data_IF_983296618663
#
_entry.id   IF_983296618663
#
_cell.length_a   1.000
_cell.length_b   1.000
_cell.length_c   1.000
_cell.angle_alpha   90.00
_cell.angle_beta   90.00
_cell.angle_gamma   90.00
#
_symmetry.space_group_name_H-M   'P 1'
#
loop_
_entity.id
_entity.type
_entity.pdbx_description
1 polymer ?
#
# COMPACT_ATOMS: atom_id res chain seq x y z
N UNK A 1 -27.87 25.54 65.38
CA UNK A 1 -27.76 24.90 64.09
C UNK A 1 -26.86 24.56 63.64
N UNK A 2 -26.64 22.89 63.90
CA UNK A 2 -25.39 21.63 63.32
C UNK A 2 -25.81 22.19 62.23
N UNK A 3 -24.75 22.48 61.41
CA UNK A 3 -24.52 21.34 60.12
C UNK A 3 -24.54 20.88 59.89
N UNK A 4 -25.27 19.33 59.41
CA UNK A 4 -24.90 17.98 59.61
C UNK A 4 -24.28 18.24 57.55
N UNK A 5 -22.95 18.13 57.89
CA UNK A 5 -22.17 17.13 56.32
C UNK A 5 -22.37 16.11 56.05
N UNK A 6 -23.27 16.02 55.47
CA UNK A 6 -23.59 14.76 55.14
C UNK A 6 -22.21 13.95 53.89
N UNK A 7 -21.75 12.33 54.22
CA UNK A 7 -21.20 12.57 53.57
C UNK A 7 -21.47 12.32 51.88
N UNK A 8 -20.17 13.47 51.29
CA UNK A 8 -20.30 13.02 49.30
C UNK A 8 -20.03 11.71 49.44
N UNK A 9 -21.18 11.16 48.58
CA UNK A 9 -20.54 9.57 48.56
C UNK A 9 -20.10 9.93 47.20
N UNK A 10 -18.63 10.05 47.42
CA UNK A 10 -17.83 9.36 46.06
C UNK A 10 -18.32 8.22 45.48
N UNK A 11 -19.34 8.14 44.85
CA UNK A 11 -19.43 7.23 43.63
C UNK A 11 -18.37 6.50 43.09
N UNK A 12 -18.06 5.74 43.85
CA UNK A 12 -17.03 4.55 43.46
C UNK A 12 -17.06 4.43 41.92
N UNK A 13 -16.35 5.30 40.75
CA UNK A 13 -16.58 5.11 39.29
C UNK A 13 -16.22 3.57 39.74
N UNK A 14 -16.99 3.07 39.01
CA UNK A 14 -16.83 1.22 38.65
C UNK A 14 -15.70 1.34 37.41
N UNK A 15 -14.97 0.42 38.50
CA UNK A 15 -13.71 -0.14 37.59
C UNK A 15 -13.61 -0.46 36.12
N UNK A 16 -13.62 0.94 35.29
CA UNK A 16 -13.95 0.71 33.96
C UNK A 16 -12.79 0.32 33.31
N UNK A 17 -12.74 -0.97 32.07
CA UNK A 17 -11.45 -1.37 31.48
C UNK A 17 -11.41 -0.43 30.21
N UNK A 18 -11.13 0.59 30.68
CA UNK A 18 -10.25 1.57 29.04
C UNK A 18 -9.21 0.89 28.34
N UNK A 19 -9.98 0.98 27.21
CA UNK A 19 -8.79 0.58 26.09
C UNK A 19 -7.68 1.14 25.99
N UNK A 20 -6.53 0.89 25.74
CA UNK A 20 -5.07 1.06 25.09
C UNK A 20 -5.38 1.13 23.37
N UNK A 21 -5.97 -0.55 22.73
CA UNK A 21 -6.18 -0.31 21.34
C UNK A 21 -7.23 -1.01 21.10
N UNK A 22 -8.06 -0.76 19.66
CA UNK A 22 -9.51 -1.24 19.28
C UNK A 22 -8.71 -1.49 18.45
N UNK A 23 -9.63 -2.08 18.08
CA UNK A 23 -9.78 -3.04 16.22
C UNK A 23 -11.14 -2.75 15.50
N UNK A 24 -10.90 -2.22 14.54
CA UNK A 24 -12.80 -2.31 14.29
C UNK A 24 -12.35 -2.31 12.97
N UNK A 25 -13.83 -3.42 12.22
CA UNK A 25 -14.04 -3.72 10.68
C UNK A 25 -14.91 -2.84 10.25
N UNK A 26 -14.36 -2.25 9.05
CA UNK A 26 -15.12 -1.52 8.24
C UNK A 26 -16.22 -2.17 7.18
N UNK A 27 -17.23 -1.83 7.07
CA UNK A 27 -17.95 -2.35 5.33
C UNK A 27 -17.64 -2.19 4.52
N UNK A 28 -17.78 -3.11 3.89
CA UNK A 28 -17.05 -3.07 2.22
C UNK A 28 -18.69 -2.18 0.99
N UNK A 29 -19.83 -2.23 1.82
CA UNK A 29 -20.51 -1.81 0.58
C UNK A 29 -20.27 -0.30 0.06
N UNK A 30 -19.43 0.10 0.73
CA UNK A 30 -18.88 1.57 0.29
C UNK A 30 -18.01 2.04 1.09
N UNK A 31 -17.12 3.13 0.35
CA UNK A 31 -15.51 3.69 0.79
C UNK A 31 -16.39 4.56 2.00
N UNK A 32 -15.64 4.05 3.24
CA UNK A 32 -15.45 4.73 4.74
C UNK A 32 -14.55 5.95 4.63
N UNK A 33 -14.89 7.23 4.22
CA UNK A 33 -14.12 8.24 4.57
C UNK A 33 -13.41 8.48 5.79
N UNK A 34 -12.49 9.20 5.90
CA UNK A 34 -11.77 9.54 6.84
C UNK A 34 -12.63 10.36 8.12
N UNK A 35 -13.67 11.24 7.71
CA UNK A 35 -14.70 12.04 8.53
C UNK A 35 -15.66 10.74 9.09
N UNK A 36 -16.28 10.15 8.61
CA UNK A 36 -17.28 8.70 9.04
C UNK A 36 -15.84 8.24 10.31
N UNK A 37 -14.88 7.56 10.20
CA UNK A 37 -13.86 7.05 10.88
C UNK A 37 -13.86 8.36 12.04
N UNK A 38 -13.72 9.10 11.93
CA UNK A 38 -13.22 10.33 13.04
C UNK A 38 -14.72 10.57 13.76
N UNK A 39 -15.74 10.71 13.05
CA UNK A 39 -17.15 10.53 13.46
C UNK A 39 -17.80 9.35 14.58
N UNK A 40 -17.14 8.78 13.94
CA UNK A 40 -17.05 7.30 14.87
C UNK A 40 -16.58 7.04 16.39
N UNK A 41 -15.39 7.27 16.30
CA UNK A 41 -14.47 7.87 17.38
C UNK A 41 -14.98 8.85 18.29
N UNK A 42 -15.45 9.80 17.67
CA UNK A 42 -15.65 11.37 19.00
C UNK A 42 -17.51 10.32 19.41
N UNK A 43 -18.20 10.10 18.45
CA UNK A 43 -19.35 9.41 18.62
C UNK A 43 -19.46 8.10 20.35
N UNK A 44 -18.33 7.36 20.09
CA UNK A 44 -18.14 6.82 21.23
C UNK A 44 -17.11 7.13 21.89
N UNK A 45 -16.30 8.73 22.04
CA UNK A 45 -15.52 8.86 23.29
C UNK A 45 -16.12 8.90 23.93
N UNK A 46 -15.30 8.01 25.47
CA UNK A 46 -15.79 8.58 27.10
C UNK A 46 -17.00 7.58 27.05
N UNK A 47 -17.46 6.50 26.09
CA UNK A 47 -18.88 5.40 26.12
C UNK A 47 -18.33 4.34 26.29
N UNK A 48 -18.80 3.56 26.86
CA UNK A 48 -18.88 1.83 27.02
C UNK A 48 -19.28 1.28 26.04
N UNK A 49 -18.73 0.70 25.51
CA UNK A 49 -18.96 -0.31 24.18
C UNK A 49 -19.03 -1.63 24.50
N UNK A 50 -19.60 -2.11 24.26
CA UNK A 50 -20.10 -3.90 24.10
C UNK A 50 -19.35 -5.02 23.56
N UNK A 51 -17.92 -5.52 23.31
CA UNK A 51 -17.57 -6.04 21.98
C UNK A 51 -18.04 -7.70 22.29
N UNK A 52 -18.77 -8.08 21.48
CA UNK A 52 -18.88 -9.40 20.97
C UNK A 52 -17.95 -10.39 20.27
N UNK A 53 -17.59 -11.27 21.05
CA UNK A 53 -16.13 -11.52 20.36
C UNK A 53 -16.85 -12.51 19.26
N UNK A 54 -15.96 -12.49 18.17
CA UNK A 54 -16.29 -13.22 17.21
C UNK A 54 -14.82 -13.71 16.65
N UNK A 55 -14.43 -14.99 16.06
CA UNK A 55 -13.93 -15.81 15.79
C UNK A 55 -13.37 -16.00 14.40
N UNK A 56 -14.58 -15.31 13.49
CA UNK A 56 -14.27 -15.33 11.93
C UNK A 56 -14.81 -14.26 11.23
N UNK A 57 -14.98 -13.99 10.20
CA UNK A 57 -15.23 -12.83 9.28
C UNK A 57 -16.61 -12.93 8.57
N UNK A 58 -17.51 -12.72 9.57
CA UNK A 58 -18.71 -12.71 8.99
C UNK A 58 -19.11 -11.36 8.62
N UNK A 59 -20.76 -11.83 8.28
CA UNK A 59 -21.17 -10.18 7.72
C UNK A 59 -21.80 -9.25 8.68
N UNK A 60 -21.01 -8.31 8.18
CA UNK A 60 -21.25 -6.75 9.38
C UNK A 60 -22.47 -6.65 9.46
N UNK A 61 -22.73 -6.05 10.98
CA UNK A 61 -24.40 -5.45 10.95
C UNK A 61 -24.24 -4.39 10.67
N UNK A 62 -23.41 -3.14 11.34
CA UNK A 62 -23.03 -1.88 11.38
C UNK A 62 -22.29 -1.69 10.33
N UNK A 63 -21.87 -0.51 10.10
CA UNK A 63 -21.31 0.34 8.92
C UNK A 63 -19.63 -0.12 9.52
N UNK A 64 -19.41 0.27 10.94
CA UNK A 64 -18.17 0.16 11.51
C UNK A 64 -18.64 -0.63 12.80
N UNK A 65 -17.77 -1.83 12.84
CA UNK A 65 -18.02 -2.83 14.11
C UNK A 65 -16.69 -3.24 15.17
N UNK A 66 -16.82 -3.02 16.27
CA UNK A 66 -15.63 -3.16 17.02
C UNK A 66 -15.44 -4.86 16.80
N UNK A 67 -14.37 -5.51 16.51
CA UNK A 67 -13.62 -6.63 16.42
C UNK A 67 -12.83 -7.05 17.44
N UNK A 68 -12.18 -6.55 17.87
CA UNK A 68 -11.27 -7.24 19.02
C UNK A 68 -10.40 -5.51 20.17
N UNK A 69 -10.28 -5.70 21.19
CA UNK A 69 -9.46 -4.64 22.34
C UNK A 69 -8.64 -4.94 22.93
N UNK A 70 -7.53 -4.16 23.53
CA UNK A 70 -6.82 -4.51 24.64
C UNK A 70 -6.74 -3.01 25.12
N UNK A 71 -6.86 -4.10 26.51
CA UNK A 71 -7.32 -3.03 27.44
C UNK A 71 -5.58 -2.64 28.20
N UNK A 72 -5.98 -1.05 28.89
CA UNK A 72 -4.79 -0.43 29.58
C UNK A 72 -4.20 -1.15 30.56
N UNK A 73 -5.36 -1.86 30.88
CA UNK A 73 -4.70 -2.43 32.30
C UNK A 73 -5.89 -4.56 32.88
N UNK A 74 -5.25 -5.37 32.12
CA UNK A 74 -5.47 -6.42 32.14
C UNK A 74 -6.34 -6.80 33.04
N UNK A 75 -5.77 -6.67 34.36
CA UNK A 75 -6.90 -7.12 35.70
C UNK A 75 -8.24 -7.03 35.76
N UNK A 76 -8.39 -5.57 34.91
CA UNK A 76 -9.92 -5.13 34.98
C UNK A 76 -10.98 -5.92 33.58
N UNK A 77 -10.22 -6.26 32.92
CA UNK A 77 -10.78 -6.92 31.32
C UNK A 77 -11.61 -8.16 31.89
N UNK A 78 -12.32 -8.07 31.94
CA UNK A 78 -13.54 -9.33 32.18
C UNK A 78 -14.03 -9.82 30.90
N UNK A 79 -14.37 -11.01 30.61
CA UNK A 79 -15.09 -11.89 29.48
C UNK A 79 -16.25 -12.36 29.89
N UNK A 80 -17.54 -11.74 29.90
CA UNK A 80 -18.65 -12.72 30.26
C UNK A 80 -18.99 -14.10 29.18
N UNK A 81 -18.66 -14.85 29.98
CA UNK A 81 -18.65 -16.46 29.53
C UNK A 81 -19.81 -16.58 29.10
N UNK A 82 -20.88 -16.38 29.23
CA UNK A 82 -22.46 -16.74 28.91
C UNK A 82 -22.96 -16.13 27.56
N UNK A 83 -22.05 -14.69 27.87
CA UNK A 83 -22.63 -13.69 26.45
C UNK A 83 -21.53 -13.87 25.22
N UNK A 84 -20.27 -14.22 26.08
CA UNK A 84 -18.84 -14.03 25.18
C UNK A 84 -18.87 -12.87 24.80
N UNK A 85 -18.81 -11.51 25.68
CA UNK A 85 -18.93 -10.40 25.53
C UNK A 85 -17.72 -9.52 26.83
N UNK A 86 -17.84 -8.45 26.25
CA UNK A 86 -16.77 -7.52 27.37
C UNK A 86 -17.02 -5.98 27.15
N UNK A 87 -17.08 -5.82 27.95
CA UNK A 87 -17.23 -3.80 28.48
C UNK A 87 -15.98 -2.80 27.91
N UNK A 88 -16.35 -2.23 27.30
CA UNK A 88 -14.88 -1.61 27.17
C UNK A 88 -14.85 -0.16 27.35
N UNK A 89 -14.42 0.88 27.43
CA UNK A 89 -14.67 2.09 27.65
C UNK A 89 -13.54 2.79 26.26
N UNK A 90 -14.07 3.63 25.38
CA UNK A 90 -12.81 4.09 24.72
C UNK A 90 -12.90 5.77 25.49
N UNK A 91 -11.69 6.61 25.30
CA UNK A 91 -11.06 7.69 26.00
C UNK A 91 -10.25 7.73 24.85
N UNK A 92 -9.78 8.94 25.56
CA UNK A 92 -8.78 10.20 24.08
C UNK A 92 -7.44 9.57 23.96
N UNK A 93 -6.69 8.94 24.48
CA UNK A 93 -5.73 8.13 24.20
C UNK A 93 -5.92 6.99 23.88
N UNK A 94 -6.84 6.38 23.60
CA UNK A 94 -6.95 4.93 22.84
C UNK A 94 -6.69 5.09 21.51
N UNK A 95 -5.83 4.42 20.90
CA UNK A 95 -5.31 3.93 19.61
C UNK A 95 -6.72 3.08 18.85
N UNK A 96 -6.93 3.60 17.89
CA UNK A 96 -7.99 2.85 17.29
C UNK A 96 -7.78 2.69 15.69
N UNK A 97 -7.30 1.08 15.31
CA UNK A 97 -7.09 0.74 14.33
C UNK A 97 -8.88 0.61 13.08
N UNK A 98 -8.50 0.84 12.04
CA UNK A 98 -9.60 0.99 11.18
C UNK A 98 -8.88 -0.57 10.26
N UNK A 99 -9.60 -1.47 9.98
CA UNK A 99 -9.20 -2.44 9.22
C UNK A 99 -10.44 -2.67 8.00
N UNK A 100 -10.05 -2.39 6.99
CA UNK A 100 -11.63 -3.02 5.89
C UNK A 100 -10.79 -4.47 5.20
N UNK A 101 -11.99 -5.13 4.32
CA UNK A 101 -12.13 -6.12 3.91
C UNK A 101 -11.40 -6.05 3.07
N UNK A 102 -11.13 -4.94 1.88
CA UNK A 102 -10.75 -5.09 0.94
C UNK A 102 -9.68 -4.03 0.36
N UNK A 103 -8.22 -4.62 0.26
CA UNK A 103 -7.15 -3.48 0.10
C UNK A 103 -6.68 -3.38 -1.46
N UNK A 104 -6.21 -2.43 -2.01
CA UNK A 104 -5.80 -2.21 -3.26
C UNK A 104 -4.52 -1.97 -2.96
N UNK A 105 -3.34 -2.29 -3.45
CA UNK A 105 -2.14 -2.46 -3.44
C UNK A 105 -1.33 -2.34 -5.24
N UNK A 106 -0.88 -1.29 -5.50
CA UNK A 106 -0.14 -1.12 -6.50
C UNK A 106 1.36 -0.75 -6.84
N UNK A 107 1.67 -1.98 -6.77
CA UNK A 107 3.24 -1.62 -7.23
C UNK A 107 4.23 -1.05 -8.34
N UNK A 108 4.60 0.18 -8.64
CA UNK A 108 5.35 0.82 -9.20
C UNK A 108 7.05 0.50 -9.53
N UNK A 109 7.39 -0.41 -10.51
CA UNK A 109 8.53 -0.56 -10.29
C UNK A 109 9.00 0.24 -10.91
N UNK A 110 10.70 0.88 -10.81
CA UNK A 110 11.56 1.60 -11.82
C UNK A 110 12.24 0.70 -12.17
N UNK A 111 12.31 0.35 -13.89
CA UNK A 111 13.12 0.03 -14.49
C UNK A 111 13.91 0.64 -15.50
N UNK A 112 14.43 1.90 -15.01
CA UNK A 112 15.05 3.18 -15.58
C UNK A 112 16.55 2.14 -15.80
N UNK A 113 17.45 2.93 -16.81
CA UNK A 113 18.48 1.90 -16.93
C UNK A 113 19.71 1.89 -16.27
N UNK A 114 19.71 2.59 -15.23
CA UNK A 114 20.69 2.52 -13.50
C UNK A 114 20.26 1.14 -12.98
N UNK A 115 18.80 0.92 -13.28
CA UNK A 115 19.05 -0.54 -12.23
C UNK A 115 19.25 -1.86 -12.95
N UNK A 116 19.98 -1.28 -14.50
CA UNK A 116 20.94 -2.90 -15.66
C UNK A 116 22.13 -2.75 -15.12
N UNK A 117 22.73 -2.00 -14.35
CA UNK A 117 23.94 -1.99 -13.68
C UNK A 117 24.20 -2.72 -12.17
N UNK A 118 25.46 -3.66 -12.46
CA UNK A 118 25.70 -4.29 -11.47
C UNK A 118 26.04 -3.64 -10.19
N UNK A 119 25.40 -4.27 -8.87
CA UNK A 119 26.17 -3.23 -7.58
C UNK A 119 27.33 -4.31 -7.32
N UNK A 120 28.09 -3.26 -7.45
CA UNK A 120 29.70 -3.76 -6.77
C UNK A 120 29.83 -4.66 -5.71
N UNK A 121 28.88 -4.18 -4.50
CA UNK A 121 28.78 -4.47 -3.20
C UNK A 121 28.43 -6.34 -3.12
N UNK A 122 27.51 -6.20 -4.01
CA UNK A 122 26.73 -7.36 -3.61
C UNK A 122 26.56 -8.66 -5.06
N UNK A 123 27.56 -7.95 -5.87
CA UNK A 123 27.72 -8.96 -6.90
C UNK A 123 26.37 -9.23 -7.63
N UNK A 124 25.46 -8.60 -7.60
CA UNK A 124 24.33 -8.82 -8.35
C UNK A 124 23.64 -7.89 -9.24
N UNK A 125 22.74 -8.05 -9.97
CA UNK A 125 21.99 -6.59 -10.72
C UNK A 125 20.67 -6.50 -9.99
N UNK A 126 20.82 -4.84 -9.39
CA UNK A 126 19.95 -4.51 -9.42
C UNK A 126 17.94 -4.90 -9.69
N UNK A 127 18.43 -5.42 -10.73
CA UNK A 127 17.36 -5.87 -10.84
C UNK A 127 16.31 -7.37 -10.74
N UNK A 128 17.39 -8.03 -9.83
CA UNK A 128 17.17 -9.52 -9.05
C UNK A 128 16.69 -8.87 -7.50
N UNK A 129 17.38 -7.60 -6.98
CA UNK A 129 16.77 -7.06 -5.62
C UNK A 129 15.43 -6.79 -5.44
N UNK A 130 15.22 -6.09 -7.04
CA UNK A 130 14.04 -5.47 -7.30
C UNK A 130 12.74 -6.70 -7.09
N UNK A 131 12.59 -7.53 -7.79
CA UNK A 131 11.96 -8.60 -7.92
C UNK A 131 11.87 -9.54 -6.53
N UNK A 132 13.30 -9.54 -5.96
CA UNK A 132 13.06 -10.51 -4.19
C UNK A 132 12.47 -9.47 -3.64
N UNK A 133 12.64 -8.54 -3.41
CA UNK A 133 11.80 -6.98 -2.73
C UNK A 133 10.04 -7.32 -3.09
N UNK A 134 10.31 -7.54 -4.55
CA UNK A 134 8.63 -7.47 -4.36
C UNK A 134 7.67 -8.74 -3.93
N UNK A 135 8.55 -10.33 -4.47
CA UNK A 135 8.56 -11.25 -3.94
C UNK A 135 7.81 -11.65 -2.24
N UNK A 136 8.83 -10.67 -1.97
CA UNK A 136 8.70 -10.96 -0.32
C UNK A 136 7.29 -10.22 0.07
N UNK A 137 7.53 -9.01 -0.42
CA UNK A 137 5.93 -8.07 -0.49
C UNK A 137 4.95 -9.19 -0.23
N UNK A 138 4.37 -9.44 -1.54
CA UNK A 138 3.42 -9.99 -1.98
C UNK A 138 3.41 -11.44 -1.02
N UNK A 139 4.14 -12.25 -0.92
CA UNK A 139 4.22 -13.16 0.07
C UNK A 139 3.71 -12.38 1.67
N UNK A 140 4.66 -11.64 2.24
CA UNK A 140 3.70 -11.30 3.36
C UNK A 140 2.78 -10.35 3.50
N UNK A 141 2.25 -9.84 2.59
CA UNK A 141 0.88 -9.25 2.14
C UNK A 141 -0.21 -10.54 2.21
N UNK A 142 0.07 -11.64 1.72
CA UNK A 142 -1.02 -12.95 1.77
C UNK A 142 -1.18 -13.56 2.49
N UNK A 143 -0.23 -13.63 3.20
CA UNK A 143 -0.94 -13.98 4.83
C UNK A 143 -1.70 -13.44 5.71
N UNK A 144 -2.61 -14.33 6.02
CA UNK A 144 -3.72 -13.71 7.14
C UNK A 144 -3.73 -14.24 8.25
N UNK A 145 -3.59 -13.18 9.38
CA UNK A 145 -3.08 -13.27 10.71
C UNK A 145 -4.24 -12.89 11.76
N UNK A 146 -3.75 -13.19 12.69
CA UNK A 146 -4.60 -12.94 13.84
C UNK A 146 -4.69 -11.55 14.57
N UNK A 147 -5.96 -10.80 14.68
CA UNK A 147 -5.98 -9.59 15.07
C UNK A 147 -5.70 -9.54 16.64
N UNK A 148 -4.73 -8.88 17.40
CA UNK A 148 -4.50 -8.53 18.22
C UNK A 148 -5.28 -8.23 19.22
N UNK A 149 -5.69 -9.28 20.86
CA UNK A 149 -6.44 -8.76 21.54
C UNK A 149 -7.55 -10.00 21.25
N UNK A 150 -7.02 -10.64 20.22
CA UNK A 150 -8.10 -11.63 20.13
C UNK A 150 -8.03 -12.93 19.58
N UNK A 151 -8.76 -13.91 19.12
CA UNK A 151 -8.73 -15.05 18.16
C UNK A 151 -9.30 -14.70 16.95
N UNK A 152 -9.64 -13.22 16.61
CA UNK A 152 -10.53 -13.31 15.23
C UNK A 152 -9.43 -13.18 14.40
N UNK A 153 -9.45 -14.15 13.25
CA UNK A 153 -8.79 -14.53 12.55
C UNK A 153 -9.20 -13.91 11.07
N UNK A 154 -8.43 -13.20 10.25
CA UNK A 154 -8.32 -12.13 9.44
C UNK A 154 -7.64 -12.21 8.12
N UNK A 155 -8.51 -11.91 7.08
CA UNK A 155 -8.57 -12.10 5.92
C UNK A 155 -9.26 -11.79 4.88
N UNK A 156 -8.25 -10.29 4.29
CA UNK A 156 -8.42 -9.27 3.48
C UNK A 156 -8.51 -9.94 2.02
N UNK A 157 -9.29 -9.02 1.35
CA UNK A 157 -9.47 -9.41 -0.15
C UNK A 157 -7.96 -8.20 -0.62
N UNK A 158 -6.90 -8.96 -1.39
CA UNK A 158 -6.13 -7.67 -1.74
C UNK A 158 -5.94 -7.82 -3.08
N UNK A 159 -6.17 -6.50 -3.77
CA UNK A 159 -6.49 -6.27 -5.12
C UNK A 159 -4.80 -6.33 -5.49
N UNK A 160 -3.91 -6.65 -6.43
CA UNK A 160 -2.78 -6.21 -6.51
C UNK A 160 -2.63 -6.17 -8.27
N UNK A 161 -2.33 -4.86 -8.47
CA UNK A 161 -1.58 -4.31 -9.48
C UNK A 161 0.14 -4.00 -9.88
N UNK A 162 0.59 -4.52 -10.74
CA UNK A 162 2.29 -4.15 -10.47
C UNK A 162 2.61 -3.62 -12.54
N UNK A 163 3.25 -2.63 -12.24
CA UNK A 163 3.37 -1.72 -13.07
C UNK A 163 5.21 -1.37 -13.44
N UNK A 164 5.41 -1.61 -14.61
CA UNK A 164 7.03 -1.42 -14.67
C UNK A 164 7.62 -0.33 -16.04
N UNK A 165 7.87 0.90 -14.71
CA UNK A 165 8.23 1.87 -15.73
C UNK A 165 9.51 2.06 -16.23
N UNK A 166 9.38 2.09 -17.58
CA UNK A 166 10.77 2.31 -18.43
C UNK A 166 11.12 3.75 -18.98
N UNK A 167 11.85 4.93 -18.47
CA UNK A 167 12.17 6.10 -18.89
C UNK A 167 11.90 5.84 -20.12
N UNK A 168 11.96 7.06 -21.19
CA UNK A 168 11.93 7.38 -21.91
C UNK A 168 12.08 6.02 -23.57
N UNK A 169 11.44 5.31 -23.01
CA UNK A 169 11.04 3.93 -23.75
C UNK A 169 9.93 4.25 -24.94
N UNK A 170 9.90 4.12 -26.32
CA UNK A 170 9.18 4.84 -27.19
C UNK A 170 8.03 3.74 -27.70
N UNK A 171 8.28 2.54 -26.47
CA UNK A 171 7.13 1.55 -26.97
C UNK A 171 5.89 1.62 -26.46
N UNK A 172 4.74 1.48 -27.15
CA UNK A 172 3.58 2.00 -27.16
C UNK A 172 2.55 0.80 -26.13
N UNK A 173 3.52 0.10 -25.72
CA UNK A 173 2.83 -1.15 -24.99
C UNK A 173 2.61 -1.39 -23.59
N UNK A 174 1.68 -1.53 -23.13
CA UNK A 174 1.15 -1.13 -21.49
C UNK A 174 2.37 -1.89 -20.79
N UNK A 175 3.03 -0.80 -19.70
CA UNK A 175 4.05 -0.69 -18.74
C UNK A 175 3.43 -1.86 -17.66
N UNK A 176 2.01 -2.39 -17.80
CA UNK A 176 1.49 -3.05 -17.23
C UNK A 176 1.65 -4.67 -17.17
N UNK A 177 2.18 -4.75 -15.54
CA UNK A 177 2.88 -6.63 -16.07
C UNK A 177 1.21 -7.18 -15.51
N UNK A 178 0.66 -6.60 -14.55
CA UNK A 178 -0.65 -7.70 -13.42
C UNK A 178 -1.59 -6.41 -13.47
N UNK A 179 -3.12 -6.41 -13.54
CA UNK A 179 -3.67 -5.52 -13.49
C UNK A 179 -4.84 -6.27 -12.38
N UNK A 180 -4.62 -5.61 -11.03
CA UNK A 180 -6.66 -6.26 -11.02
C UNK A 180 -6.48 -7.46 -9.89
N UNK A 181 -5.32 -8.31 -10.24
CA UNK A 181 -5.41 -9.63 -9.36
C UNK A 181 -5.18 -9.86 -8.02
N UNK A 182 -6.27 -10.46 -7.66
CA UNK A 182 -6.92 -10.83 -6.56
C UNK A 182 -6.00 -11.99 -5.65
N UNK A 183 -4.95 -11.61 -5.02
CA UNK A 183 -3.94 -12.07 -4.38
C UNK A 183 -4.18 -12.93 -3.18
N UNK A 184 -4.24 -14.41 -3.17
CA UNK A 184 -4.58 -15.38 -1.81
C UNK A 184 -3.13 -16.08 -1.84
N UNK A 185 -2.66 -17.02 -0.73
CA UNK A 185 -1.39 -17.76 -0.24
C UNK A 185 -1.51 -19.04 -1.36
N UNK A 186 -2.43 -19.71 -2.19
CA UNK A 186 -2.93 -20.59 -3.23
C UNK A 186 -2.25 -20.16 -4.25
N UNK A 187 -2.87 -18.56 -5.17
CA UNK A 187 -2.05 -18.09 -6.15
C UNK A 187 -0.75 -17.26 -6.15
N UNK A 188 -0.25 -17.55 -4.79
CA UNK A 188 0.76 -16.13 -5.07
C UNK A 188 2.04 -16.63 -6.03
N UNK A 189 2.11 -17.93 -5.97
CA UNK A 189 3.35 -18.49 -6.88
C UNK A 189 3.04 -18.41 -8.00
N UNK A 190 2.23 -18.68 -8.43
CA UNK A 190 1.46 -18.60 -10.03
C UNK A 190 1.93 -17.14 -10.39
N UNK A 191 1.24 -15.99 -9.52
CA UNK A 191 1.38 -14.93 -10.05
C UNK A 191 2.44 -14.31 -10.10
N UNK A 192 3.83 -14.49 -8.81
CA UNK A 192 5.22 -14.42 -8.97
C UNK A 192 6.05 -15.06 -10.16
N UNK A 193 5.37 -16.11 -10.83
CA UNK A 193 5.96 -16.75 -12.02
C UNK A 193 5.65 -15.69 -13.05
N UNK A 194 4.72 -15.38 -13.37
CA UNK A 194 4.18 -14.67 -14.75
C UNK A 194 4.49 -12.98 -14.11
N UNK A 195 5.01 -12.58 -13.26
CA UNK A 195 5.71 -11.19 -12.68
C UNK A 195 6.98 -11.50 -13.34
N UNK A 196 7.45 -12.37 -13.41
CA UNK A 196 9.07 -13.06 -13.48
C UNK A 196 9.29 -12.88 -14.68
N UNK A 197 7.94 -13.57 -15.27
CA UNK A 197 8.65 -14.10 -16.45
C UNK A 197 7.97 -12.51 -17.93
N UNK A 198 7.48 -11.34 -17.23
CA UNK A 198 7.02 -10.56 -18.07
C UNK A 198 8.43 -9.30 -17.30
N UNK A 199 8.96 -9.48 -16.38
CA UNK A 199 9.75 -8.75 -16.22
C UNK A 199 11.29 -8.69 -16.85
N UNK A 200 11.32 -9.77 -17.20
CA UNK A 200 12.70 -10.60 -18.05
C UNK A 200 12.54 -10.61 -19.56
N UNK A 201 11.08 -9.97 -19.86
CA UNK A 201 10.84 -9.69 -21.31
C UNK A 201 11.17 -8.61 -21.23
N UNK A 202 10.54 -7.58 -21.00
CA UNK A 202 10.67 -6.26 -20.39
C UNK A 202 12.01 -5.83 -20.07
N UNK A 203 13.19 -6.41 -19.24
CA UNK A 203 14.37 -6.01 -19.05
C UNK A 203 15.27 -6.04 -20.24
N UNK A 204 15.22 -7.68 -21.25
CA UNK A 204 15.49 -7.90 -22.99
C UNK A 204 15.53 -6.49 -23.63
N UNK A 205 13.95 -5.74 -23.21
CA UNK A 205 13.99 -4.65 -24.08
C UNK A 205 14.21 -2.99 -23.28
N UNK A 206 14.90 -3.12 -22.39
CA UNK A 206 15.44 -2.05 -21.89
C UNK A 206 17.01 -2.43 -22.26
N UNK A 207 17.56 -3.02 -22.41
CA UNK A 207 18.68 -3.47 -22.96
C UNK A 207 19.43 -2.94 -24.83
N UNK A 208 18.02 -3.51 -25.15
CA UNK A 208 17.74 -3.32 -26.93
C UNK A 208 17.48 -1.62 -26.83
N UNK A 209 16.93 -0.30 -25.85
CA UNK A 209 16.40 1.06 -26.17
C UNK A 209 17.64 1.69 -25.58
N UNK A 210 18.71 0.43 -24.09
CA UNK A 210 20.19 1.48 -24.24
C UNK A 210 21.22 1.22 -25.07
N UNK A 211 21.00 0.26 -25.64
CA UNK A 211 22.12 0.20 -26.61
C UNK A 211 21.94 1.27 -27.31
N UNK A 212 20.47 1.36 -27.88
CA UNK A 212 20.17 2.43 -29.04
C UNK A 212 20.91 4.20 -28.85
N UNK A 213 20.32 4.04 -27.22
CA UNK A 213 20.83 5.35 -26.79
C UNK A 213 22.15 5.71 -26.59
N UNK A 214 22.96 4.96 -26.44
CA UNK A 214 24.42 4.78 -26.00
C UNK A 214 24.75 4.87 -27.44
N UNK A 215 24.40 4.27 -28.58
CA UNK A 215 25.13 4.02 -29.96
C UNK A 215 24.59 5.59 -30.28
N UNK A 216 23.64 6.15 -30.11
CA UNK A 216 23.16 7.51 -30.73
C UNK A 216 23.79 8.85 -29.77
N UNK A 217 24.48 8.92 -28.84
CA UNK A 217 25.12 9.05 -27.51
C UNK A 217 26.29 9.01 -27.95
N UNK A 218 27.02 7.83 -28.42
CA UNK A 218 28.32 8.21 -28.72
C UNK A 218 28.56 8.52 -30.43
N UNK A 219 28.20 8.30 -31.28
CA UNK A 219 27.96 9.42 -32.56
C UNK A 219 27.89 10.57 -31.88
N UNK A 220 26.68 11.13 -31.67
CA UNK A 220 27.27 12.91 -31.35
C UNK A 220 28.38 13.11 -30.54
N UNK A 221 28.77 12.28 -29.67
CA UNK A 221 30.51 12.24 -29.01
C UNK A 221 31.47 12.67 -30.36
N UNK A 222 31.63 11.94 -31.21
CA UNK A 222 32.35 11.61 -32.23
C UNK A 222 33.05 13.32 -32.31
N UNK A 223 34.21 13.73 -32.48
CA UNK A 223 35.05 14.72 -32.98
C UNK A 223 34.18 15.40 -34.52
N UNK A 224 33.59 16.50 -34.57
CA UNK A 224 33.44 16.59 -35.55
C UNK A 224 34.65 17.11 -36.74
N UNK A 225 36.25 16.86 -36.44
CA UNK A 225 36.62 17.11 -37.24
C UNK A 225 37.19 16.42 -37.94
N UNK A 226 37.06 15.97 -39.39
CA UNK A 226 37.09 15.38 -40.29
C UNK A 226 36.18 14.76 -41.80
N UNK A 227 34.99 15.80 -42.09
CA UNK A 227 34.64 15.65 -43.10
C UNK A 227 34.28 17.50 -43.43
N UNK A 228 34.93 17.97 -44.01
CA UNK A 228 34.86 19.28 -44.46
C UNK A 228 33.53 19.62 -45.17
N UNK A 229 33.36 20.96 -44.49
CA UNK A 229 32.10 21.67 -45.15
C UNK A 229 31.53 21.49 -46.41
N UNK A 230 30.30 21.74 -46.50
CA UNK A 230 29.16 22.11 -47.27
C UNK A 230 28.16 20.27 -47.19
N UNK A 231 26.29 21.41 -47.41
CA UNK A 231 25.04 20.48 -47.04
C UNK A 231 24.48 20.92 -45.79
N UNK A 232 24.19 22.01 -45.63
CA UNK A 232 22.83 22.32 -46.15
C UNK A 232 21.58 21.74 -45.04
N UNK A 233 21.02 22.75 -44.40
CA UNK A 233 19.67 22.57 -44.16
C UNK A 233 19.69 22.26 -42.60
N UNK A 234 18.76 22.70 -41.64
CA UNK A 234 17.55 22.47 -40.07
C UNK A 234 18.67 22.49 -39.38
N UNK A 235 19.21 23.51 -38.59
CA UNK A 235 19.32 23.86 -37.14
C UNK A 235 18.07 23.21 -36.29
N UNK A 236 17.32 23.23 -36.29
CA UNK A 236 15.62 22.73 -35.84
C UNK A 236 15.53 21.73 -35.44
N UNK A 237 16.72 20.44 -35.76
CA UNK A 237 16.31 19.03 -35.38
C UNK A 237 17.18 18.83 -34.09
N UNK A 238 18.44 19.44 -33.87
CA UNK A 238 19.20 19.24 -32.85
C UNK A 238 18.93 19.80 -31.34
N UNK A 239 18.27 20.70 -31.49
CA UNK A 239 17.26 21.07 -29.95
C UNK A 239 16.15 20.74 -29.48
N UNK A 240 15.74 20.06 -30.73
CA UNK A 240 14.41 19.10 -30.21
C UNK A 240 15.04 17.93 -29.66
N UNK A 241 15.95 16.96 -29.98
CA UNK A 241 16.26 15.52 -29.63
C UNK A 241 17.28 16.12 -28.19
N UNK A 242 17.73 17.18 -27.67
CA UNK A 242 18.52 17.52 -26.53
C UNK A 242 17.27 17.33 -25.32
N UNK A 243 16.16 18.11 -26.07
CA UNK A 243 14.97 18.34 -24.93
C UNK A 243 14.08 17.03 -25.01
N UNK A 244 14.09 16.15 -25.39
CA UNK A 244 13.61 14.62 -25.77
C UNK A 244 14.17 14.05 -24.44
N UNK A 245 15.85 14.21 -24.85
CA UNK A 245 16.73 13.16 -23.45
C UNK A 245 16.74 14.26 -22.58
N UNK A 246 17.16 15.33 -22.29
CA UNK A 246 16.56 16.24 -21.02
C UNK A 246 15.48 16.63 -20.80
N UNK A 247 14.43 15.37 -20.55
CA UNK A 247 13.22 15.20 -20.30
C UNK A 247 13.51 15.05 -18.49
N UNK A 248 13.70 16.17 -17.80
CA UNK A 248 14.11 15.98 -16.55
C UNK A 248 14.13 15.11 -15.33
N UNK A 249 14.55 14.15 -14.57
CA UNK A 249 14.31 13.46 -13.62
C UNK A 249 13.38 13.55 -13.24
N UNK A 250 12.24 14.62 -12.61
CA UNK A 250 11.29 14.92 -12.14
C UNK A 250 10.31 14.59 -13.16
N UNK A 251 10.14 14.41 -14.48
CA UNK A 251 9.34 14.13 -15.07
C UNK A 251 9.03 12.49 -15.46
N UNK A 252 9.89 11.62 -15.11
CA UNK A 252 10.08 10.43 -15.24
C UNK A 252 9.09 9.93 -13.50
N UNK A 253 9.97 10.98 -12.73
CA UNK A 253 9.34 10.35 -11.59
C UNK A 253 7.68 10.88 -11.30
N UNK A 254 7.31 12.11 -11.91
CA UNK A 254 5.67 12.21 -12.03
C UNK A 254 4.83 11.71 -12.80
N UNK A 255 5.66 10.68 -14.34
CA UNK A 255 4.98 10.01 -14.77
C UNK A 255 5.03 8.46 -13.82
N UNK A 256 5.38 8.16 -13.03
CA UNK A 256 5.94 6.84 -12.48
C UNK A 256 4.53 6.77 -11.27
N UNK A 257 3.92 8.16 -10.70
CA UNK A 257 3.66 8.50 -9.77
C UNK A 257 1.85 8.67 -10.59
N UNK A 258 1.47 9.40 -11.52
CA UNK A 258 0.75 9.20 -12.54
C UNK A 258 0.38 7.91 -13.17
N UNK A 259 1.04 7.02 -12.75
CA UNK A 259 1.05 6.01 -13.45
C UNK A 259 0.36 4.96 -12.17
N UNK A 260 0.92 4.86 -11.05
CA UNK A 260 0.36 4.66 -9.56
C UNK A 260 -1.18 4.77 -9.63
N UNK A 261 -1.55 6.36 -9.59
CA UNK A 261 -3.07 6.71 -9.37
C UNK A 261 -3.41 6.44 -10.14
N UNK A 262 -3.67 6.20 -11.56
CA UNK A 262 -4.34 5.24 -12.34
C UNK A 262 -4.71 4.09 -12.55
N UNK A 263 -3.18 3.18 -11.71
CA UNK A 263 -3.54 1.91 -11.33
C UNK A 263 -4.18 1.99 -10.50
N UNK A 264 -4.43 2.27 -9.23
CA UNK A 264 -5.18 2.46 -8.23
C UNK A 264 -6.71 2.81 -8.68
N UNK A 265 -6.96 3.44 -9.73
CA UNK A 265 -8.43 4.50 -10.27
C UNK A 265 -9.05 2.97 -10.81
N UNK A 266 -8.14 2.42 -11.28
CA UNK A 266 -8.86 0.66 -12.59
C UNK A 266 -9.40 0.04 -11.88
N UNK A 267 -8.78 -0.01 -10.01
CA UNK A 267 -9.28 -1.12 -9.04
C UNK A 267 -10.76 -0.85 -8.49
N UNK A 268 -11.32 -1.94 -8.58
CA UNK A 268 -12.74 -1.76 -7.51
C UNK A 268 -13.05 -0.38 -6.33
N UNK A 269 -14.15 0.16 -6.69
CA UNK A 269 -13.90 0.92 -5.94
C UNK A 269 -14.22 1.28 -4.32
N UNK A 270 -14.81 0.25 -3.79
CA UNK A 270 -15.41 -0.20 -2.63
C UNK A 270 -14.31 -0.83 -1.30
N UNK A 271 -12.75 -0.50 -1.80
CA UNK A 271 -11.63 -1.07 -1.15
C UNK A 271 -10.75 0.68 -0.74
N UNK A 272 -10.79 0.88 0.42
CA UNK A 272 -10.76 2.18 1.64
C UNK A 272 -8.80 1.56 1.93
N UNK A 273 -8.39 2.47 0.58
CA UNK A 273 -7.03 3.61 1.41
C UNK A 273 -7.30 4.89 1.62
#
# INVERSE_FOLDING_TARGET
MSFTDGPECWEVESSLCEAKEVYVLMQNNYRISRNIRAQWFFKNLNKNLTLKWKTSQEKLTYEIEVISAIPKYAEKFEVDDVTNSSTIRIVADTKVNFLSTQYRLAFCLDLSPSVATIDIQHNNIYFEDIYSSLEQSLTSVSEPFYIPGSNYYFRPQIYITVIAHIPNCPIVAPQVLIQGWILTPDNRNELLELIQNKLKNMCKIVEKVSSTVQEEQIQFMMPHDAAGAILDGTIDGNKMIKKVLDLSADINTLKLIRYGILALQLLPENSSA
#
